data_IF_424531396466
#
_entry.id   IF_424531396466
#
_cell.length_a   1.000
_cell.length_b   1.000
_cell.length_c   1.000
_cell.angle_alpha   90.00
_cell.angle_beta   90.00
_cell.angle_gamma   90.00
#
_symmetry.space_group_name_H-M   'P 1'
#
loop_
_entity.id
_entity.type
_entity.pdbx_description
1 polymer ?
#
# COMPACT_ATOMS: atom_id res chain seq x y z
N UNK A 1 -32.18 -5.67 -11.78
CA UNK A 1 -31.06 -5.26 -10.87
C UNK A 1 -29.86 -5.97 -10.58
N UNK A 2 -28.93 -6.27 -11.05
CA UNK A 2 -27.96 -6.76 -10.77
C UNK A 2 -27.08 -6.00 -10.02
N UNK A 3 -27.04 -5.56 -9.20
CA UNK A 3 -25.63 -5.43 -8.19
C UNK A 3 -24.35 -5.66 -8.43
N UNK A 4 -23.70 -5.52 -9.25
CA UNK A 4 -22.02 -6.62 -9.09
C UNK A 4 -21.22 -5.95 -8.31
N UNK A 5 -20.62 -6.64 -6.72
CA UNK A 5 -19.70 -5.66 -6.02
C UNK A 5 -18.64 -5.06 -6.98
N UNK A 6 -18.81 -4.78 -8.05
CA UNK A 6 -17.68 -4.19 -8.65
C UNK A 6 -17.37 -2.57 -8.35
N UNK A 7 -18.54 -2.15 -7.70
CA UNK A 7 -18.87 -0.77 -7.94
C UNK A 7 -18.22 0.16 -6.92
N UNK A 8 -17.48 -0.32 -5.95
CA UNK A 8 -17.36 -0.10 -4.63
C UNK A 8 -15.85 0.96 -4.65
N UNK A 9 -14.85 0.42 -5.37
CA UNK A 9 -13.40 0.53 -5.97
C UNK A 9 -13.29 1.02 -7.03
N UNK A 10 -12.52 2.11 -7.37
CA UNK A 10 -11.87 3.21 -8.64
C UNK A 10 -10.23 2.84 -8.35
N UNK A 11 -10.01 4.04 -9.65
CA UNK A 11 -8.38 4.08 -9.47
C UNK A 11 -7.72 4.46 -8.14
N UNK A 12 -6.88 3.86 -8.39
CA UNK A 12 -5.52 3.73 -6.65
C UNK A 12 -6.63 3.34 -5.18
N UNK A 13 -7.76 2.41 -5.58
CA UNK A 13 -7.94 1.86 -4.33
C UNK A 13 -9.33 3.20 -3.61
N UNK A 14 -9.66 3.82 -4.44
CA UNK A 14 -10.31 5.12 -3.37
C UNK A 14 -11.79 4.34 -4.24
N UNK A 15 -12.47 4.98 -3.07
CA UNK A 15 -13.53 4.61 -3.03
C UNK A 15 -15.33 5.26 -3.31
N UNK A 16 -15.87 4.51 -4.52
CA UNK A 16 -17.34 5.49 -4.74
C UNK A 16 -18.06 5.27 -4.07
N UNK A 17 -19.31 6.16 -3.52
CA UNK A 17 -19.01 7.63 -3.54
C UNK A 17 -18.17 8.04 -2.39
N UNK A 18 -17.69 9.09 -2.51
CA UNK A 18 -16.78 9.74 -1.54
C UNK A 18 -16.98 9.71 -0.21
N UNK A 19 -18.63 9.93 0.07
CA UNK A 19 -19.09 9.55 1.80
C UNK A 19 -18.90 8.23 2.02
N UNK A 20 -17.75 7.69 1.66
CA UNK A 20 -18.17 6.05 2.24
C UNK A 20 -16.53 5.77 3.08
N UNK A 21 -17.04 5.03 3.75
CA UNK A 21 -16.22 4.28 4.77
C UNK A 21 -15.59 2.91 5.28
N UNK A 22 -14.25 2.40 4.95
CA UNK A 22 -14.55 0.92 4.80
C UNK A 22 -13.41 0.56 6.25
N UNK A 23 -13.06 -0.54 7.05
CA UNK A 23 -11.96 -0.76 7.82
C UNK A 23 -12.13 -2.29 8.65
N UNK A 24 -11.32 -2.93 9.40
CA UNK A 24 -11.64 -3.69 10.32
C UNK A 24 -11.99 -3.75 11.51
N UNK A 25 -12.96 -4.32 12.25
CA UNK A 25 -13.12 -4.43 13.36
C UNK A 25 -12.36 -5.50 14.53
N UNK A 26 -11.28 -5.02 15.12
CA UNK A 26 -10.54 -5.89 16.15
C UNK A 26 -10.92 -5.87 17.64
N UNK A 27 -10.99 -6.75 18.28
CA UNK A 27 -11.96 -6.80 19.50
C UNK A 27 -10.87 -6.86 21.00
N UNK A 28 -9.69 -6.66 20.88
CA UNK A 28 -8.73 -7.07 21.62
C UNK A 28 -8.55 -5.87 22.65
N UNK A 29 -8.23 -5.88 23.93
CA UNK A 29 -8.73 -4.94 24.77
C UNK A 29 -7.79 -3.57 25.05
N UNK A 30 -6.29 -4.17 24.75
CA UNK A 30 -5.03 -3.61 24.40
C UNK A 30 -4.82 -2.81 22.66
N UNK A 31 -5.98 -3.05 22.03
CA UNK A 31 -5.99 -2.77 20.19
C UNK A 31 -5.81 -0.85 20.65
N UNK A 32 -4.87 -0.63 19.65
CA UNK A 32 -4.80 1.28 19.46
C UNK A 32 -4.36 1.44 18.31
N UNK A 33 -4.73 2.78 17.55
CA UNK A 33 -3.91 3.00 16.56
C UNK A 33 -2.45 3.75 16.60
N UNK A 34 -1.36 2.83 15.76
CA UNK A 34 -0.18 3.36 16.14
C UNK A 34 0.22 3.78 14.63
N UNK A 35 1.57 3.90 14.62
CA UNK A 35 1.93 4.45 13.27
C UNK A 35 3.15 2.98 12.92
N UNK A 36 3.21 2.83 11.39
CA UNK A 36 4.18 2.14 11.34
C UNK A 36 5.69 2.55 11.37
N UNK A 37 5.31 3.59 10.67
CA UNK A 37 6.88 4.45 10.93
C UNK A 37 7.79 3.93 9.42
N UNK A 38 9.16 3.61 9.64
CA UNK A 38 9.74 3.81 8.26
C UNK A 38 10.09 2.48 7.94
N UNK A 39 10.32 1.56 6.96
CA UNK A 39 10.13 0.19 6.50
C UNK A 39 11.48 -0.11 5.71
N UNK A 40 11.83 -0.83 5.72
CA UNK A 40 13.38 -1.81 5.28
C UNK A 40 13.31 -2.22 4.05
N UNK A 41 13.92 -2.36 2.87
CA UNK A 41 13.91 -3.50 2.14
C UNK A 41 13.70 -4.68 2.33
N UNK A 42 14.27 -5.43 3.73
CA UNK A 42 13.53 -6.87 3.78
C UNK A 42 12.46 -7.06 3.93
N UNK A 43 11.68 -6.02 5.02
CA UNK A 43 10.28 -5.94 5.50
C UNK A 43 9.56 -5.82 3.71
N UNK A 44 9.74 -4.97 2.88
CA UNK A 44 9.48 -5.25 1.78
C UNK A 44 9.77 -6.07 1.03
N UNK A 45 10.43 -6.86 0.75
CA UNK A 45 10.37 -8.12 -0.34
C UNK A 45 9.76 -9.13 0.84
N UNK A 46 9.92 -9.20 2.25
CA UNK A 46 8.69 -9.93 2.86
C UNK A 46 7.70 -9.86 2.58
N UNK A 47 7.27 -9.01 2.15
CA UNK A 47 5.28 -7.87 2.26
C UNK A 47 5.14 -8.50 0.60
N UNK A 48 6.27 -8.52 -0.35
CA UNK A 48 5.94 -8.47 -1.73
C UNK A 48 5.68 -10.27 -1.63
N UNK A 49 6.45 -10.84 -0.95
CA UNK A 49 6.90 -12.80 -0.99
C UNK A 49 4.88 -12.92 -0.53
N UNK A 50 4.90 -12.34 0.78
CA UNK A 50 3.46 -12.61 0.98
C UNK A 50 2.62 -12.54 0.56
N UNK A 51 2.56 -11.28 0.04
CA UNK A 51 1.12 -10.86 -1.25
C UNK A 51 0.86 -11.33 -2.37
N UNK A 52 2.24 -12.44 -2.62
CA UNK A 52 2.88 -12.55 -4.59
C UNK A 52 2.83 -11.38 -5.05
N UNK A 53 3.14 -10.21 -4.71
CA UNK A 53 3.51 -9.10 -5.48
C UNK A 53 4.82 -8.97 -5.91
N UNK A 54 5.15 -8.44 -6.93
CA UNK A 54 6.54 -8.09 -7.27
C UNK A 54 6.90 -6.74 -6.04
N UNK A 55 8.18 -6.85 -5.81
CA UNK A 55 9.18 -5.86 -4.97
C UNK A 55 8.94 -4.25 -5.62
N UNK A 56 8.83 -4.16 -6.73
CA UNK A 56 8.81 -2.99 -7.34
C UNK A 56 7.23 -2.45 -7.28
N UNK A 57 6.32 -3.39 -7.00
CA UNK A 57 5.05 -2.93 -7.16
C UNK A 57 4.35 -2.57 -5.15
N UNK A 58 5.38 -3.42 -4.64
CA UNK A 58 5.46 -2.91 -3.34
C UNK A 58 5.79 -2.12 -3.05
N UNK A 59 7.36 -1.66 -3.46
CA UNK A 59 7.72 -0.15 -3.30
C UNK A 59 6.98 0.75 -3.83
N UNK A 60 5.99 0.77 -4.89
CA UNK A 60 4.85 1.52 -5.14
C UNK A 60 4.17 1.95 -4.60
N UNK A 61 3.25 1.18 -3.43
CA UNK A 61 2.33 1.12 -2.49
C UNK A 61 3.17 1.40 -0.95
N UNK A 62 4.09 1.40 -0.83
CA UNK A 62 4.99 1.49 0.23
C UNK A 62 5.70 2.38 0.17
N UNK A 63 5.72 4.01 -0.92
CA UNK A 63 6.99 4.68 -1.30
C UNK A 63 6.74 5.57 -0.10
N UNK A 64 5.39 5.89 0.60
CA UNK A 64 5.52 7.43 1.60
C UNK A 64 6.26 6.80 2.81
N UNK A 65 6.48 5.60 3.16
CA UNK A 65 7.51 5.00 4.05
C UNK A 65 8.00 4.23 4.03
N UNK A 66 9.06 4.12 3.06
CA UNK A 66 10.34 3.31 3.06
C UNK A 66 11.42 4.05 3.07
N UNK A 67 12.29 3.38 3.46
CA UNK A 67 13.79 4.32 4.73
C UNK A 67 14.58 3.75 3.35
N UNK A 68 14.85 3.89 2.54
CA UNK A 68 15.69 3.69 0.93
C UNK A 68 15.28 4.26 -0.12
N UNK A 69 16.56 4.42 -1.27
CA UNK A 69 15.58 4.48 -2.34
C UNK A 69 15.45 3.74 -3.16
N UNK A 70 14.31 3.68 -3.82
CA UNK A 70 13.70 2.56 -4.64
C UNK A 70 13.80 3.32 -6.30
N UNK A 71 14.18 2.91 -6.99
CA UNK A 71 14.07 3.16 -8.46
C UNK A 71 14.86 4.39 -8.51
N UNK A 72 16.20 3.75 -8.97
CA UNK A 72 17.17 4.85 -9.55
C UNK A 72 17.27 5.10 -10.61
N UNK A 73 16.58 6.25 -11.27
CA UNK A 73 16.88 6.74 -12.39
C UNK A 73 18.58 6.91 -12.76
N UNK A 74 19.14 6.43 -13.62
CA UNK A 74 20.81 6.51 -13.60
C UNK A 74 20.73 7.96 -14.26
N UNK A 75 21.50 8.79 -13.60
CA UNK A 75 21.96 10.30 -13.79
C UNK A 75 23.00 10.27 -14.83
N UNK A 76 22.59 9.47 -15.97
CA UNK A 76 23.88 9.28 -17.21
C UNK A 76 23.82 10.22 -18.31
N UNK A 77 22.58 10.56 -18.52
CA UNK A 77 22.37 11.00 -19.74
C UNK A 77 21.49 12.58 -19.80
N UNK A 78 22.17 13.03 -18.61
CA UNK A 78 22.04 14.55 -18.83
C UNK A 78 23.30 15.81 -18.30
N UNK A 79 24.00 15.13 -19.45
CA UNK A 79 25.21 16.42 -19.87
C UNK A 79 25.36 15.66 -21.39
#
# INVERSE_FOLDING_TARGET
MRGSLLELLILHLAIWPGSSVCGLYIGHPDSFYFGVGKVERDQVEDCARRKGMDVEEAERWLAPVLNYIHGAIPREEAA
#
